data_IF_141868246481
#
_entry.id   IF_141868246481
#
_cell.length_a   1.000
_cell.length_b   1.000
_cell.length_c   1.000
_cell.angle_alpha   90.00
_cell.angle_beta   90.00
_cell.angle_gamma   90.00
#
_symmetry.space_group_name_H-M   'P 1'
#
loop_
_entity.id
_entity.type
_entity.pdbx_description
1 polymer ?
#
# COMPACT_ATOMS: atom_id res chain seq x y z
N UNK A 1 -4.63 0.26 -22.03
CA UNK A 1 -4.01 0.72 -21.20
C UNK A 1 -4.58 2.20 -20.90
N UNK A 2 -5.21 2.61 -19.95
CA UNK A 2 -6.00 4.20 -20.11
C UNK A 2 -4.90 5.00 -19.35
N UNK A 3 -4.60 6.14 -20.47
CA UNK A 3 -2.96 6.68 -20.78
C UNK A 3 -3.26 7.88 -19.36
N UNK A 4 -4.66 8.40 -18.77
CA UNK A 4 -4.88 8.97 -18.14
C UNK A 4 -4.65 8.27 -16.18
N UNK A 5 -4.44 6.51 -16.30
CA UNK A 5 -4.46 5.69 -14.61
C UNK A 5 -2.88 6.05 -13.97
N UNK A 6 -3.27 6.59 -13.26
CA UNK A 6 -2.17 6.97 -12.62
C UNK A 6 -0.79 5.12 -12.36
N UNK A 7 -1.60 4.45 -11.63
CA UNK A 7 -1.02 3.41 -11.33
C UNK A 7 -0.82 2.39 -12.25
N UNK A 8 -1.66 3.01 -13.63
CA UNK A 8 -0.88 1.71 -15.05
C UNK A 8 0.53 2.34 -15.12
N UNK A 9 0.63 4.08 -15.20
CA UNK A 9 1.85 5.05 -15.76
C UNK A 9 2.93 4.15 -14.73
N UNK A 10 2.26 4.06 -13.09
CA UNK A 10 3.34 3.49 -12.65
C UNK A 10 4.24 2.12 -12.91
N UNK A 11 2.81 1.43 -12.84
CA UNK A 11 3.27 -0.12 -13.13
C UNK A 11 3.96 0.00 -14.95
N UNK A 12 4.53 1.15 -15.78
CA UNK A 12 4.62 0.77 -17.13
C UNK A 12 6.13 1.62 -16.71
N UNK A 13 6.44 1.83 -15.28
CA UNK A 13 7.28 2.91 -15.31
C UNK A 13 7.85 3.87 -15.75
N UNK A 14 6.87 5.02 -16.01
CA UNK A 14 6.59 6.11 -16.30
C UNK A 14 7.03 7.22 -14.83
N UNK A 15 6.18 6.68 -13.99
CA UNK A 15 6.72 7.46 -12.75
C UNK A 15 7.23 6.47 -11.75
N UNK A 16 8.70 7.17 -11.72
CA UNK A 16 9.45 6.32 -10.57
C UNK A 16 8.74 6.28 -9.18
N UNK A 17 8.54 5.10 -8.73
CA UNK A 17 8.20 4.71 -7.36
C UNK A 17 9.37 3.68 -6.37
N UNK A 18 9.31 4.07 -4.88
CA UNK A 18 10.11 3.02 -4.21
C UNK A 18 9.34 1.84 -4.11
N UNK A 19 10.10 1.36 -4.94
CA UNK A 19 9.38 -0.94 -5.16
C UNK A 19 9.89 -1.29 -4.04
N UNK A 20 9.15 -2.18 -3.63
CA UNK A 20 9.82 -3.04 -2.71
C UNK A 20 9.68 -4.40 -3.50
N UNK A 21 8.50 -4.90 -4.01
CA UNK A 21 8.56 -6.24 -4.74
C UNK A 21 7.89 -5.62 -6.27
N UNK A 22 8.39 -6.85 -7.31
CA UNK A 22 7.74 -6.65 -8.52
C UNK A 22 7.80 -7.68 -9.25
N UNK A 23 6.53 -8.49 -9.87
CA UNK A 23 6.82 -9.44 -11.09
C UNK A 23 6.14 -8.94 -12.49
N UNK A 24 5.71 -9.83 -13.27
CA UNK A 24 4.97 -9.49 -14.05
C UNK A 24 3.47 -9.12 -14.61
N UNK A 25 3.12 -9.35 -12.98
CA UNK A 25 1.40 -9.47 -12.36
C UNK A 25 0.92 -8.43 -11.40
N UNK A 26 1.86 -8.34 -10.28
CA UNK A 26 1.39 -7.22 -9.60
C UNK A 26 3.18 -6.92 -8.68
N UNK A 27 2.80 -4.91 -8.36
CA UNK A 27 3.76 -4.75 -7.98
C UNK A 27 3.15 -3.68 -6.32
N UNK A 28 4.17 -4.07 -5.71
CA UNK A 28 4.50 -3.40 -4.49
C UNK A 28 5.45 -2.00 -4.02
N UNK A 29 4.39 -1.05 -3.90
CA UNK A 29 5.46 0.14 -3.83
C UNK A 29 5.36 1.02 -2.70
N UNK A 30 6.10 2.12 -2.03
CA UNK A 30 5.35 2.57 -0.73
C UNK A 30 4.75 3.97 -1.12
N UNK A 31 3.63 4.10 -0.06
CA UNK A 31 2.61 5.43 -0.25
C UNK A 31 3.61 6.49 -0.32
N UNK A 32 3.31 7.32 -0.97
CA UNK A 32 3.82 8.56 -1.00
C UNK A 32 3.33 9.52 -0.32
N UNK A 33 1.96 9.41 0.37
CA UNK A 33 0.99 10.11 1.36
C UNK A 33 0.98 9.45 2.41
N UNK A 34 1.62 8.73 3.30
CA UNK A 34 1.87 7.85 4.08
C UNK A 34 0.82 7.78 4.97
N UNK A 35 -0.12 7.24 5.71
CA UNK A 35 -0.77 7.37 7.44
C UNK A 35 0.11 6.98 8.26
N UNK A 36 0.87 6.00 8.22
CA UNK A 36 2.06 5.90 8.98
C UNK A 36 2.90 5.07 8.17
N UNK A 37 4.05 5.51 9.00
CA UNK A 37 5.54 5.23 8.34
C UNK A 37 5.74 3.79 8.08
N UNK A 38 6.15 3.45 6.74
CA UNK A 38 6.05 2.06 6.31
C UNK A 38 4.67 1.50 5.47
N UNK A 39 3.72 2.62 5.37
CA UNK A 39 2.84 2.47 4.96
C UNK A 39 3.33 2.00 2.94
N UNK A 40 2.96 0.39 2.68
CA UNK A 40 3.07 0.72 1.19
C UNK A 40 1.45 0.39 0.31
N UNK A 41 1.45 0.04 -0.68
CA UNK A 41 0.38 -0.48 -1.71
C UNK A 41 0.86 -1.25 -2.69
N UNK A 42 0.06 -2.74 -2.91
CA UNK A 42 0.02 -3.51 -3.97
C UNK A 42 -0.94 -2.95 -4.63
N UNK A 43 -0.84 -3.15 -6.73
CA UNK A 43 -1.01 -3.46 -7.01
C UNK A 43 -1.60 -3.92 -8.29
N UNK A 44 -2.48 -4.62 -9.31
CA UNK A 44 -1.94 -5.29 -10.34
C UNK A 44 -1.60 -4.43 -11.49
N UNK A 45 -0.31 -5.30 -12.16
CA UNK A 45 0.26 -4.44 -13.12
C UNK A 45 -0.91 -4.02 -14.80
N UNK A 46 -1.86 -5.19 -14.83
CA UNK A 46 -2.66 -4.97 -15.92
C UNK A 46 -3.93 -3.75 -14.98
N UNK A 47 -4.88 -3.29 -15.96
CA UNK A 47 -5.38 -1.87 -15.78
C UNK A 47 -6.83 -2.81 -15.38
N UNK A 48 -7.44 -2.74 -14.14
CA UNK A 48 -8.57 -2.90 -13.85
C UNK A 48 -9.15 -2.00 -12.96
N UNK A 49 -10.69 -1.75 -13.14
CA UNK A 49 -11.29 -0.80 -12.88
C UNK A 49 -11.56 -1.52 -11.62
N UNK A 50 -12.20 -2.04 -10.55
CA UNK A 50 -13.04 -2.16 -9.68
C UNK A 50 -12.35 -3.72 -8.78
N UNK A 51 -11.97 -3.61 -7.37
CA UNK A 51 -11.66 -4.40 -6.97
C UNK A 51 -12.29 -6.47 -7.20
N UNK A 52 -13.33 -5.77 -7.41
CA UNK A 52 -14.53 -7.24 -7.66
C UNK A 52 -14.01 -7.77 -9.09
N UNK A 53 -13.72 -7.03 -9.77
CA UNK A 53 -12.93 -7.41 -10.86
C UNK A 53 -11.42 -8.26 -11.09
N UNK A 54 -10.55 -8.36 -9.97
CA UNK A 54 -9.58 -8.74 -10.05
C UNK A 54 -9.68 -10.14 -10.38
N UNK A 55 -8.96 -10.89 -11.37
CA UNK A 55 -8.86 -12.29 -11.60
C UNK A 55 -8.63 -13.19 -10.46
N UNK A 56 -9.41 -14.14 -9.88
CA UNK A 56 -8.84 -14.85 -8.39
C UNK A 56 -7.44 -15.32 -8.33
N UNK A 57 -6.48 -15.51 -9.21
CA UNK A 57 -5.72 -15.80 -9.48
C UNK A 57 -4.69 -14.23 -8.51
N UNK A 58 -4.86 -13.57 -9.43
CA UNK A 58 -4.62 -12.17 -8.96
C UNK A 58 -4.75 -11.95 -7.80
N UNK A 59 -5.55 -11.72 -7.26
CA UNK A 59 -6.14 -11.63 -5.73
C UNK A 59 -5.42 -12.33 -4.85
N UNK A 60 -5.59 -13.91 -5.11
CA UNK A 60 -4.45 -14.84 -4.31
C UNK A 60 -3.14 -14.57 -4.36
N UNK A 61 -2.51 -13.71 -5.03
CA UNK A 61 -1.04 -13.25 -5.61
C UNK A 61 -0.87 -12.35 -4.70
N UNK A 62 -1.97 -11.51 -4.59
CA UNK A 62 -2.19 -9.85 -3.80
C UNK A 62 -2.22 -10.30 -2.18
N UNK A 63 -2.82 -11.18 -1.93
CA UNK A 63 -3.07 -11.59 -0.66
C UNK A 63 -1.48 -12.33 0.22
N UNK A 64 -1.63 -13.25 -0.56
CA UNK A 64 -0.28 -13.95 0.12
C UNK A 64 0.70 -12.88 -0.29
N UNK A 65 1.28 -12.18 -1.02
CA UNK A 65 2.44 -10.93 -0.81
C UNK A 65 1.80 -9.84 0.73
N UNK A 66 0.60 -9.89 0.29
CA UNK A 66 0.20 -9.10 1.77
C UNK A 66 0.72 -9.56 2.84
N UNK A 67 0.16 -11.13 3.46
CA UNK A 67 0.62 -11.86 4.42
C UNK A 67 2.56 -11.50 4.96
N UNK A 68 3.40 -11.52 3.20
CA UNK A 68 4.66 -11.60 3.49
C UNK A 68 4.82 -10.02 3.91
N UNK A 69 4.62 -8.80 3.35
CA UNK A 69 4.87 -7.73 3.48
C UNK A 69 4.74 -7.33 4.75
N UNK A 70 3.45 -7.97 5.47
CA UNK A 70 3.05 -7.72 6.64
C UNK A 70 4.06 -7.63 7.45
N UNK A 71 4.59 -9.21 7.65
CA UNK A 71 5.60 -10.05 7.85
C UNK A 71 7.08 -9.36 8.61
N UNK A 72 7.13 -8.66 7.34
CA UNK A 72 8.33 -7.62 6.94
C UNK A 72 8.18 -6.50 7.53
N UNK A 73 6.69 -5.81 7.28
CA UNK A 73 6.83 -4.47 7.98
C UNK A 73 6.63 -5.06 9.60
N UNK A 74 6.10 -5.53 10.23
CA UNK A 74 6.18 -6.15 11.53
C UNK A 74 7.93 -5.72 12.31
N UNK A 75 8.44 -6.61 11.46
CA UNK A 75 10.00 -6.44 11.71
C UNK A 75 10.80 -5.61 11.81
N UNK A 76 10.26 -4.67 10.82
CA UNK A 76 11.27 -2.85 10.55
C UNK A 76 10.77 -2.14 11.41
N UNK A 77 9.55 -2.43 11.87
CA UNK A 77 8.59 -1.28 12.26
C UNK A 77 8.38 -1.17 14.04
N UNK A 78 8.54 -2.96 14.30
CA UNK A 78 8.33 -3.01 15.62
C UNK A 78 6.98 -3.05 15.93
N UNK A 79 5.94 -3.08 15.05
CA UNK A 79 4.61 -3.20 15.36
C UNK A 79 3.70 -4.72 15.62
N UNK A 80 2.83 -4.78 16.26
CA UNK A 80 2.36 -5.92 16.64
C UNK A 80 1.16 -6.20 15.43
N UNK A 81 0.86 -5.48 14.71
CA UNK A 81 -0.37 -5.62 14.14
C UNK A 81 0.29 -4.56 12.42
N UNK A 82 -0.46 -5.19 11.33
CA UNK A 82 -0.57 -4.42 9.77
C UNK A 82 -1.79 -4.70 9.26
N UNK A 83 -2.82 -3.56 9.45
CA UNK A 83 -3.96 -3.49 8.26
C UNK A 83 -3.57 -3.72 7.09
N UNK A 84 -4.41 -4.59 6.23
CA UNK A 84 -4.66 -4.75 4.44
C UNK A 84 -6.19 -4.62 4.61
N UNK A 85 -6.20 -3.49 3.51
CA UNK A 85 -7.55 -3.05 2.99
C UNK A 85 -7.30 -2.44 0.98
N UNK A 86 -8.51 -2.97 1.22
CA UNK A 86 -8.75 -2.18 -0.57
C UNK A 86 -9.68 -1.15 -0.53
N UNK A 87 -8.86 0.27 -1.47
CA UNK A 87 -9.66 1.60 -1.11
C UNK A 87 -9.89 2.23 -2.61
N UNK A 88 -11.04 2.78 -2.62
CA UNK A 88 -10.70 2.56 -4.48
C UNK A 88 -11.49 4.11 -5.13
N UNK A 89 -11.48 4.86 -3.69
CA UNK A 89 -12.06 6.56 -3.60
C UNK A 89 -11.47 7.47 -4.78
N UNK A 90 -10.11 7.55 -4.83
CA UNK A 90 -8.96 8.15 -5.99
C UNK A 90 -8.68 7.82 -6.95
N UNK A 91 -8.60 6.37 -7.15
CA UNK A 91 -8.41 6.09 -8.70
C UNK A 91 -8.32 4.93 -8.43
N UNK A 92 -9.21 4.90 -10.22
CA UNK A 92 -10.12 3.41 -10.95
C UNK A 92 -8.90 2.37 -10.97
N UNK A 93 -8.45 2.16 -10.22
CA UNK A 93 -7.85 0.71 -10.26
C UNK A 93 -7.51 0.05 -8.65
N UNK A 94 -7.61 -1.19 -8.50
CA UNK A 94 -7.46 -1.33 -7.48
C UNK A 94 -6.14 -1.82 -6.49
N UNK A 95 -6.34 -0.75 -5.43
CA UNK A 95 -4.82 -0.81 -4.61
C UNK A 95 -4.96 -1.62 -3.16
N UNK A 96 -3.90 -2.42 -3.04
CA UNK A 96 -4.06 -2.75 -1.72
C UNK A 96 -3.16 -1.81 -0.50
N UNK A 97 -3.54 -1.58 0.90
CA UNK A 97 -2.83 -1.08 1.35
C UNK A 97 -2.63 -1.86 2.67
N UNK A 98 -1.02 -1.90 2.59
CA UNK A 98 -0.68 -1.99 3.99
C UNK A 98 -0.36 -1.03 4.89
N UNK A 99 -1.04 -1.10 6.15
CA UNK A 99 -0.35 -0.11 7.37
C UNK A 99 -0.15 -0.94 8.35
N UNK A 100 1.23 -0.16 8.65
CA UNK A 100 1.84 -0.43 10.35
C UNK A 100 0.79 0.13 11.15
N UNK A 101 0.06 -0.55 11.84
CA UNK A 101 -0.66 0.11 13.01
C UNK A 101 0.17 0.12 14.21
N UNK A 102 0.38 1.60 14.68
CA UNK A 102 0.88 2.29 15.99
C UNK A 102 0.25 2.15 16.94
N UNK A 103 -1.35 2.73 16.68
CA UNK A 103 -2.09 3.01 17.84
C UNK A 103 -3.33 2.20 17.75
N UNK A 104 -3.84 2.08 18.98
CA UNK A 104 -4.74 1.21 18.77
C UNK A 104 -5.80 1.24 17.93
N UNK A 105 -6.38 2.15 17.17
CA UNK A 105 -7.18 2.73 16.81
C UNK A 105 -7.25 3.48 15.34
N UNK A 106 -5.95 2.71 15.26
CA UNK A 106 -5.87 2.94 13.64
C UNK A 106 -6.27 2.60 12.31
N UNK A 107 -6.43 3.56 11.36
CA UNK A 107 -7.59 3.01 10.45
C UNK A 107 -8.75 1.81 10.54
N UNK A 108 -9.56 2.21 12.39
CA UNK A 108 -10.31 1.40 12.57
C UNK A 108 -12.14 2.59 11.74
N UNK A 109 -13.06 1.79 11.86
CA UNK A 109 -14.58 2.75 11.76
C UNK A 109 -14.87 3.37 13.23
N UNK A 110 -14.47 3.04 14.22
CA UNK A 110 -15.14 3.15 15.48
C UNK A 110 -14.36 4.83 15.61
N UNK A 111 -13.20 5.49 14.71
CA UNK A 111 -13.26 6.93 15.17
C UNK A 111 -13.95 7.82 13.78
N UNK A 112 -14.37 7.06 12.78
CA UNK A 112 -16.01 7.93 11.61
C UNK A 112 -16.84 8.30 12.86
N UNK A 113 -17.11 7.09 13.68
CA UNK A 113 -18.65 7.23 13.37
C UNK A 113 -18.78 8.20 14.69
N UNK A 114 -17.86 8.40 15.61
CA UNK A 114 -17.57 9.37 16.87
C UNK A 114 -17.90 10.97 16.62
N UNK A 115 -17.41 11.33 15.76
CA UNK A 115 -16.79 12.75 15.00
C UNK A 115 -18.24 13.38 13.75
N UNK A 116 -18.16 14.61 14.26
CA UNK A 116 -19.29 15.08 13.63
C UNK A 116 -18.75 15.78 13.07
N UNK A 117 -17.07 16.32 13.11
CA UNK A 117 -16.02 17.18 13.04
C UNK A 117 -15.21 16.91 12.47
N UNK A 118 -14.84 15.58 11.52
CA UNK A 118 -13.27 15.47 11.27
C UNK A 118 -12.38 16.65 10.65
N UNK A 119 -11.64 16.38 11.83
CA UNK A 119 -10.40 17.56 11.57
C UNK A 119 -9.01 16.63 11.07
N UNK A 120 -8.80 17.00 10.12
CA UNK A 120 -7.72 16.39 9.29
C UNK A 120 -6.46 16.58 9.88
N UNK A 121 -5.47 15.67 10.57
CA UNK A 121 -3.93 16.12 10.46
C UNK A 121 -3.37 16.19 8.99
N UNK A 122 -2.28 17.37 8.70
CA UNK A 122 -1.68 17.02 7.88
C UNK A 122 -1.12 15.69 7.47
N UNK A 123 -0.78 15.04 6.28
CA UNK A 123 -0.55 13.84 6.14
C UNK A 123 1.00 13.64 6.16
N UNK A 124 1.78 12.84 7.05
CA UNK A 124 3.30 12.48 7.26
C UNK A 124 4.26 12.67 5.83
N UNK A 125 4.80 14.16 5.83
CA UNK A 125 5.75 14.09 4.33
C UNK A 125 7.22 13.17 4.67
N UNK A 126 7.25 12.02 4.53
CA UNK A 126 8.62 11.15 4.66
C UNK A 126 9.27 11.41 4.28
N UNK A 127 9.67 12.84 2.77
CA UNK A 127 10.52 13.15 2.08
C UNK A 127 11.06 11.63 1.06
N UNK A 128 11.42 11.95 0.53
CA UNK A 128 12.03 10.43 -0.85
C UNK A 128 13.17 9.86 -0.21
N UNK A 129 14.00 10.17 0.81
CA UNK A 129 15.13 9.48 1.22
C UNK A 129 14.45 8.92 2.26
N UNK A 130 13.96 8.71 2.99
CA UNK A 130 12.97 8.00 4.04
C UNK A 130 12.24 6.74 3.16
N UNK A 131 11.55 7.13 2.01
CA UNK A 131 10.63 6.14 1.42
C UNK A 131 11.40 4.81 0.86
N UNK A 132 12.95 5.69 0.06
CA UNK A 132 13.56 5.02 0.09
C UNK A 132 14.28 4.30 0.55
N UNK A 133 14.88 4.38 1.99
CA UNK A 133 14.79 3.67 3.37
C UNK A 133 14.20 2.24 3.30
N UNK A 134 13.10 2.96 3.28
CA UNK A 134 11.87 1.67 3.91
C UNK A 134 11.57 1.16 2.83
N UNK A 135 11.68 1.43 1.87
CA UNK A 135 11.37 0.33 0.94
C UNK A 135 12.51 -0.98 0.32
N UNK A 136 13.66 -0.55 0.85
CA UNK A 136 14.93 -1.20 0.92
C UNK A 136 14.75 -2.56 2.21
N UNK A 137 14.87 -1.60 3.33
CA UNK A 137 14.20 -2.45 4.63
C UNK A 137 13.30 -3.51 4.48
N UNK A 138 11.86 -3.55 4.00
CA UNK A 138 10.74 -4.31 3.89
C UNK A 138 11.43 -4.88 2.71
N UNK A 139 12.05 -5.08 1.71
CA UNK A 139 12.39 -5.97 0.57
C UNK A 139 13.16 -6.69 1.18
N UNK A 140 14.06 -6.33 1.56
CA UNK A 140 15.25 -6.96 2.43
C UNK A 140 14.68 -8.07 3.71
N UNK A 141 13.86 -7.92 4.20
CA UNK A 141 12.50 -8.62 5.15
C UNK A 141 11.77 -9.45 4.74
N UNK A 142 11.32 -9.25 3.67
CA UNK A 142 10.55 -10.12 3.09
C UNK A 142 11.20 -11.57 2.17
N UNK A 143 12.85 -11.19 2.15
CA UNK A 143 13.11 -12.78 1.30
C UNK A 143 13.68 -13.57 2.35
N UNK A 144 13.63 -13.45 3.63
CA UNK A 144 13.74 -14.04 4.63
C UNK A 144 12.40 -14.68 5.53
#
# INVERSE_FOLDING_TARGET
MSDYCLFCRIAAGEIPTHQVFRNDRILAFMDTGPIRPGHLQIIPTAHIEYFENIPEDIACEIMLLGQRLAVAQKKVFGVERVAFQYSGGDVAHPHAHLIPLLEKHDVTSRRYIEQEGITFKPMPDPGNNELRVFAKLIANALDR
#
